data_IF_513872484623
#
_entry.id   IF_513872484623
#
_cell.length_a   1.000
_cell.length_b   1.000
_cell.length_c   1.000
_cell.angle_alpha   90.00
_cell.angle_beta   90.00
_cell.angle_gamma   90.00
#
_symmetry.space_group_name_H-M   'P 1'
#
loop_
_entity.id
_entity.type
_entity.pdbx_description
1 polymer ?
#
# COMPACT_ATOMS: atom_id res chain seq x y z
N UNK A 1 -25.81 0.09 -16.57
CA UNK A 1 -25.40 -1.28 -15.92
C UNK A 1 -23.53 -0.75 -15.85
N UNK A 2 -23.37 -0.98 -14.45
CA UNK A 2 -21.83 -0.89 -13.60
C UNK A 2 -21.17 -2.26 -13.82
N UNK A 3 -20.40 -2.27 -14.85
CA UNK A 3 -19.41 -3.59 -14.60
C UNK A 3 -18.58 -3.25 -13.34
N UNK A 4 -18.63 -4.04 -12.57
CA UNK A 4 -17.90 -3.84 -11.47
C UNK A 4 -17.62 -5.47 -11.44
N UNK A 5 -16.17 -6.09 -12.10
CA UNK A 5 -15.54 -7.26 -11.75
C UNK A 5 -15.45 -7.83 -10.89
N UNK A 6 -16.25 -9.21 -10.37
CA UNK A 6 -15.91 -9.70 -8.92
C UNK A 6 -14.32 -9.86 -9.26
N UNK A 7 -13.09 -9.06 -9.19
CA UNK A 7 -12.10 -8.98 -9.26
C UNK A 7 -11.02 -8.56 -8.25
N UNK A 8 -10.01 -8.57 -8.40
CA UNK A 8 -8.86 -8.00 -7.04
C UNK A 8 -9.14 -6.46 -6.95
N UNK A 9 -9.07 -6.22 -5.36
CA UNK A 9 -9.63 -4.71 -4.65
C UNK A 9 -8.64 -3.88 -5.06
N UNK A 10 -7.70 -3.96 -5.98
CA UNK A 10 -6.96 -3.46 -6.58
C UNK A 10 -6.47 -3.60 -8.20
N UNK A 11 -7.55 -4.41 -8.79
CA UNK A 11 -7.71 -5.87 -10.29
C UNK A 11 -6.03 -5.42 -10.36
N UNK A 12 -4.96 -6.59 -9.37
CA UNK A 12 -3.71 -6.77 -9.80
C UNK A 12 -2.42 -5.81 -9.87
N UNK A 13 -3.19 -4.91 -9.27
CA UNK A 13 -1.81 -4.20 -9.25
C UNK A 13 -1.30 -4.27 -7.61
N UNK A 14 -0.13 -4.36 -7.61
CA UNK A 14 1.10 -3.95 -7.13
C UNK A 14 1.14 -2.56 -6.44
N UNK A 15 1.28 -1.56 -7.65
CA UNK A 15 1.48 0.15 -6.85
C UNK A 15 -0.33 0.60 -7.67
N UNK A 16 -1.06 1.07 -6.88
CA UNK A 16 -2.48 1.75 -7.06
C UNK A 16 -2.48 3.25 -6.60
N UNK A 17 -2.81 3.71 -7.74
CA UNK A 17 -3.37 5.35 -6.87
C UNK A 17 -4.83 5.53 -7.38
N UNK A 18 -5.95 5.87 -6.58
CA UNK A 18 -7.22 6.41 -7.10
C UNK A 18 -7.96 7.47 -6.64
N UNK A 19 -8.09 8.39 -7.87
CA UNK A 19 -8.99 8.95 -7.38
C UNK A 19 -8.93 10.06 -8.75
N UNK A 20 -9.54 11.19 -8.76
CA UNK A 20 -9.26 12.53 -9.83
C UNK A 20 -7.97 13.55 -10.04
N UNK A 21 -7.09 13.07 -8.97
CA UNK A 21 -6.31 14.17 -8.94
C UNK A 21 -5.00 13.20 -8.64
N UNK A 22 -4.20 12.05 -8.85
CA UNK A 22 -3.97 11.22 -8.07
C UNK A 22 -2.43 10.30 -9.33
N UNK A 23 -1.06 11.35 -9.42
CA UNK A 23 -0.18 11.05 -10.08
C UNK A 23 0.82 10.30 -9.51
N UNK A 24 0.96 9.81 -10.11
CA UNK A 24 3.08 9.23 -10.26
C UNK A 24 3.71 9.78 -10.66
N UNK A 25 4.34 10.11 -9.85
CA UNK A 25 5.97 10.56 -9.98
C UNK A 25 7.47 9.69 -9.89
N UNK A 26 7.79 9.25 -10.88
CA UNK A 26 9.16 8.67 -11.00
C UNK A 26 10.45 8.82 -11.35
N UNK A 27 11.34 9.50 -10.87
CA UNK A 27 12.49 10.24 -10.81
C UNK A 27 13.68 9.52 -10.34
N UNK A 28 14.82 9.61 -11.66
CA UNK A 28 16.15 9.18 -11.16
C UNK A 28 15.98 7.70 -10.30
N UNK A 29 15.38 7.02 -10.68
CA UNK A 29 14.76 5.66 -9.78
C UNK A 29 14.84 4.20 -10.36
N UNK A 30 15.13 3.37 -10.37
CA UNK A 30 14.93 1.95 -10.47
C UNK A 30 13.97 1.29 -9.67
N UNK A 31 12.50 0.97 -10.48
CA UNK A 31 11.77 0.06 -10.26
C UNK A 31 11.21 -1.23 -10.84
N UNK A 32 11.08 -2.15 -10.00
CA UNK A 32 10.68 -4.05 -10.74
C UNK A 32 9.88 -3.48 -10.25
N UNK A 33 8.12 -4.24 -11.14
CA UNK A 33 7.22 -5.07 -10.39
C UNK A 33 7.60 -6.27 -10.83
N UNK A 34 7.04 -7.48 -9.99
CA UNK A 34 6.74 -8.67 -10.64
C UNK A 34 5.51 -9.45 -10.44
N UNK A 35 4.35 -9.94 -11.38
CA UNK A 35 3.64 -10.44 -11.01
C UNK A 35 2.26 -9.39 -10.93
N UNK A 36 2.01 -8.12 -11.46
CA UNK A 36 1.20 -7.13 -11.05
C UNK A 36 1.16 -6.02 -11.83
N UNK A 37 -0.20 -5.29 -11.97
CA UNK A 37 0.61 -3.74 -12.93
C UNK A 37 0.71 -2.68 -11.88
N UNK A 38 0.82 -1.34 -12.79
CA UNK A 38 0.83 -0.33 -12.19
C UNK A 38 -0.75 0.38 -12.89
N UNK A 39 -1.56 0.78 -11.80
CA UNK A 39 -2.80 1.74 -12.05
C UNK A 39 -2.28 3.11 -11.23
N UNK A 40 -2.48 4.40 -12.20
CA UNK A 40 -2.14 5.77 -12.04
C UNK A 40 -3.93 6.27 -12.39
N UNK A 41 -4.39 6.25 -11.74
CA UNK A 41 -5.81 7.53 -11.68
C UNK A 41 -5.72 8.73 -12.67
N UNK A 42 -4.66 9.38 -12.77
CA UNK A 42 -4.73 10.20 -13.39
C UNK A 42 -2.85 10.45 -14.33
N UNK A 43 -2.04 11.44 -13.80
CA UNK A 43 -0.45 11.06 -14.65
C UNK A 43 0.70 10.41 -14.34
N UNK A 44 0.35 9.26 -15.40
CA UNK A 44 2.08 8.78 -14.65
C UNK A 44 3.49 9.42 -15.64
N UNK A 45 4.54 9.70 -15.10
CA UNK A 45 5.86 10.96 -15.34
C UNK A 45 6.69 9.98 -14.76
N UNK A 46 7.48 9.49 -16.13
CA UNK A 46 8.74 8.73 -15.22
C UNK A 46 9.61 9.77 -16.20
N UNK A 47 10.90 10.52 -15.22
CA UNK A 47 11.89 11.35 -15.79
C UNK A 47 13.15 11.15 -14.76
N UNK A 48 14.23 11.87 -15.42
CA UNK A 48 15.81 11.69 -15.10
C UNK A 48 15.90 10.13 -15.60
N UNK A 49 17.19 9.48 -15.22
CA UNK A 49 17.32 8.08 -15.36
C UNK A 49 16.62 7.07 -14.90
N UNK A 50 15.43 6.81 -14.88
CA UNK A 50 14.79 6.19 -14.13
C UNK A 50 14.36 4.92 -15.37
N UNK A 51 14.39 3.73 -14.55
CA UNK A 51 14.10 2.34 -15.29
C UNK A 51 13.11 2.09 -14.38
N UNK A 52 11.68 1.62 -15.08
CA UNK A 52 10.59 0.96 -14.73
C UNK A 52 10.49 -0.17 -15.53
N UNK A 53 10.18 -1.54 -14.56
CA UNK A 53 9.78 -2.47 -15.40
C UNK A 53 9.10 -3.47 -14.72
N UNK A 54 8.44 -3.75 -15.67
CA UNK A 54 6.56 -4.49 -15.05
C UNK A 54 6.45 -6.03 -15.57
N UNK A 55 6.64 -6.69 -15.04
CA UNK A 55 6.83 -7.91 -15.41
C UNK A 55 5.19 -8.76 -14.69
N UNK A 56 4.89 -9.21 -15.98
CA UNK A 56 3.40 -10.34 -15.79
C UNK A 56 4.22 -11.66 -14.78
N UNK A 57 3.11 -12.23 -14.45
CA UNK A 57 3.58 -13.76 -14.02
C UNK A 57 2.57 -14.24 -14.70
N UNK A 58 2.99 -15.18 -15.12
CA UNK A 58 2.51 -16.40 -16.47
C UNK A 58 2.26 -17.79 -15.79
N UNK A 59 2.52 -17.37 -14.49
CA UNK A 59 1.73 -18.71 -13.70
C UNK A 59 0.17 -18.46 -13.18
N UNK A 60 -0.09 -17.53 -13.60
CA UNK A 60 -1.74 -17.24 -13.05
C UNK A 60 -2.50 -16.50 -14.61
N UNK A 61 -1.92 -17.54 -15.86
CA UNK A 61 -2.72 -17.86 -16.78
C UNK A 61 -3.05 -18.99 -16.57
N UNK A 62 -4.33 -18.73 -15.97
CA UNK A 62 -5.49 -19.76 -15.84
C UNK A 62 -6.75 -19.48 -16.89
N UNK A 63 -6.54 -19.92 -18.10
CA UNK A 63 -6.98 -19.77 -19.69
C UNK A 63 -8.72 -20.06 -18.88
N UNK A 64 -10.09 -18.69 -19.17
CA UNK A 64 -10.88 -19.45 -18.91
C UNK A 64 -11.20 -20.49 -19.53
N UNK A 65 -11.83 -21.44 -18.90
CA UNK A 65 -12.34 -22.81 -19.41
C UNK A 65 -12.92 -22.99 -20.55
N UNK A 66 -14.00 -21.64 -20.66
CA UNK A 66 -15.19 -21.88 -21.53
C UNK A 66 -14.78 -20.58 -23.17
N UNK A 67 -13.40 -19.59 -22.89
CA UNK A 67 -13.34 -19.21 -24.10
C UNK A 67 -11.96 -19.55 -24.46
N UNK A 68 -11.26 -20.05 -23.76
CA UNK A 68 -9.72 -19.83 -24.02
C UNK A 68 -9.23 -18.71 -24.06
N UNK A 69 -9.33 -17.55 -23.70
CA UNK A 69 -8.92 -16.61 -23.31
C UNK A 69 -8.24 -16.32 -22.10
N UNK A 70 -6.99 -15.87 -21.76
CA UNK A 70 -6.43 -15.47 -20.85
C UNK A 70 -6.65 -14.17 -19.92
N UNK A 71 -7.44 -14.40 -19.25
CA UNK A 71 -8.58 -13.17 -18.37
C UNK A 71 -7.64 -11.98 -17.64
N UNK A 72 -6.61 -12.48 -17.14
CA UNK A 72 -5.30 -11.85 -16.49
C UNK A 72 -4.33 -11.76 -16.71
N UNK A 73 -4.06 -10.84 -17.98
CA UNK A 73 -2.98 -10.23 -18.44
C UNK A 73 -2.53 -9.35 -17.33
N UNK A 74 -1.23 -9.47 -16.44
CA UNK A 74 -0.74 -8.96 -15.27
C UNK A 74 0.92 -7.92 -16.56
N UNK A 75 1.29 -7.42 -15.73
CA UNK A 75 2.40 -6.40 -16.00
C UNK A 75 2.28 -5.46 -16.65
N UNK A 76 1.13 -5.12 -16.65
CA UNK A 76 0.33 -3.51 -17.52
C UNK A 76 0.98 -2.33 -16.43
N UNK A 77 0.44 -1.21 -17.35
CA UNK A 77 0.61 0.27 -16.90
C UNK A 77 -0.42 0.34 -17.26
N UNK A 78 -1.86 0.71 -16.41
CA UNK A 78 -2.99 1.88 -16.58
C UNK A 78 -2.99 2.99 -15.88
N UNK A 79 -3.05 3.92 -17.03
CA UNK A 79 -3.37 5.59 -16.17
C UNK A 79 -4.75 6.24 -17.07
N UNK A 80 -4.99 6.58 -16.28
CA UNK A 80 -6.74 7.38 -16.46
C UNK A 80 -6.23 8.86 -17.03
N UNK A 81 -5.31 9.23 -17.03
CA UNK A 81 -4.85 10.35 -17.73
C UNK A 81 -3.87 10.40 -18.64
N UNK A 82 -2.70 11.33 -19.00
CA UNK A 82 -1.58 11.26 -19.85
C UNK A 82 -0.28 10.61 -19.76
N UNK A 83 0.26 9.49 -19.89
CA UNK A 83 1.60 9.56 -19.59
C UNK A 83 2.69 9.72 -20.28
N UNK A 84 3.30 10.91 -19.24
CA UNK A 84 4.17 12.00 -19.45
C UNK A 84 5.86 11.06 -19.70
N UNK A 85 6.02 9.94 -20.63
CA UNK A 85 6.87 9.02 -20.62
C UNK A 85 7.99 10.10 -21.42
N UNK A 86 8.75 10.22 -21.07
CA UNK A 86 9.95 11.49 -22.18
C UNK A 86 11.12 10.28 -22.55
N UNK A 87 10.67 9.16 -23.60
CA UNK A 87 11.81 7.88 -23.78
C UNK A 87 11.89 6.98 -23.66
N UNK A 88 11.67 6.17 -24.88
CA UNK A 88 10.83 4.95 -24.68
C UNK A 88 11.81 4.05 -23.97
N UNK A 89 12.89 3.88 -24.12
CA UNK A 89 13.71 2.86 -22.85
C UNK A 89 13.82 2.67 -21.22
N UNK A 90 12.39 3.72 -20.65
CA UNK A 90 12.20 4.49 -19.23
C UNK A 90 11.53 3.10 -18.69
N UNK A 91 10.50 2.72 -19.82
CA UNK A 91 9.61 1.36 -18.97
C UNK A 91 9.54 -0.01 -20.27
N UNK A 92 9.24 -0.86 -19.53
CA UNK A 92 9.22 -2.29 -19.88
C UNK A 92 8.02 -3.02 -18.96
N UNK A 93 6.76 -2.61 -19.90
CA UNK A 93 6.01 -3.83 -19.78
C UNK A 93 5.11 -4.09 -20.23
N UNK A 94 4.56 -5.50 -20.42
CA UNK A 94 3.57 -6.19 -21.42
C UNK A 94 2.44 -4.99 -22.46
N UNK A 95 2.06 -4.18 -21.58
CA UNK A 95 0.91 -3.33 -22.22
C UNK A 95 0.95 -1.84 -21.48
N UNK A 96 0.75 -0.83 -22.18
CA UNK A 96 0.65 0.54 -21.22
C UNK A 96 -0.62 0.91 -22.22
N UNK A 97 -1.01 1.49 -21.09
CA UNK A 97 -2.26 2.23 -21.78
C UNK A 97 -3.00 3.19 -20.90
N UNK A 98 -2.82 4.07 -21.87
CA UNK A 98 -3.27 6.11 -21.39
C UNK A 98 -4.14 6.38 -22.60
N UNK A 99 -4.67 8.09 -21.85
CA UNK A 99 -5.26 8.29 -23.07
C UNK A 99 -4.62 9.11 -24.51
N UNK A 100 -3.23 8.98 -24.19
CA UNK A 100 -2.49 9.55 -25.10
C UNK A 100 -1.95 8.13 -26.30
N UNK A 101 -1.74 7.30 -25.13
CA UNK A 101 -0.96 5.71 -25.65
C UNK A 101 -1.85 4.58 -25.93
N UNK A 102 -2.39 4.35 -26.14
CA UNK A 102 -3.10 2.92 -26.39
C UNK A 102 -2.94 1.97 -27.61
N UNK A 103 -3.07 0.82 -26.95
CA UNK A 103 -2.54 -0.33 -27.95
C UNK A 103 -3.55 -1.57 -28.09
N UNK A 104 -3.36 -2.25 -29.08
CA UNK A 104 -4.53 -3.59 -29.22
C UNK A 104 -4.10 -4.56 -27.98
N UNK A 105 -2.81 -4.51 -27.25
CA UNK A 105 -2.64 -5.08 -25.63
C UNK A 105 -3.65 -4.42 -24.78
N UNK A 106 -4.20 -3.31 -24.82
CA UNK A 106 -5.36 -3.28 -23.55
C UNK A 106 -6.74 -3.62 -23.84
N UNK A 107 -6.39 -4.80 -23.63
CA UNK A 107 -8.00 -6.30 -23.55
C UNK A 107 -8.60 -5.48 -22.35
N UNK A 108 -10.25 -5.49 -22.73
CA UNK A 108 -11.15 -5.10 -21.39
C UNK A 108 -11.28 -3.32 -21.65
N UNK A 109 -10.62 -2.74 -22.46
CA UNK A 109 -10.49 -1.20 -22.88
C UNK A 109 -11.28 -0.87 -24.24
N UNK A 110 -12.57 -0.40 -23.85
CA UNK A 110 -13.29 -0.33 -25.12
C UNK A 110 -12.39 0.46 -26.21
N UNK A 111 -12.42 0.14 -27.64
CA UNK A 111 -11.48 0.17 -28.89
C UNK A 111 -11.28 2.03 -28.56
N UNK A 112 -10.77 2.30 -29.67
CA UNK A 112 -10.07 3.77 -29.46
C UNK A 112 -10.97 4.68 -29.68
N UNK A 113 -12.16 4.80 -30.31
CA UNK A 113 -12.85 5.61 -30.08
C UNK A 113 -14.24 5.97 -28.55
N UNK A 114 -13.91 5.12 -27.87
CA UNK A 114 -14.89 5.55 -26.94
C UNK A 114 -13.95 5.82 -25.55
N UNK A 115 -12.17 6.08 -25.76
CA UNK A 115 -11.40 6.97 -24.46
C UNK A 115 -10.86 5.36 -23.70
N UNK A 116 -9.27 5.16 -23.70
CA UNK A 116 -8.65 4.65 -23.34
C UNK A 116 -7.52 5.25 -22.45
N UNK A 117 -7.88 5.03 -20.83
CA UNK A 117 -8.22 3.84 -20.15
C UNK A 117 -10.19 4.47 -19.97
N UNK A 118 -10.75 3.30 -19.19
CA UNK A 118 -12.37 3.87 -19.14
C UNK A 118 -12.37 4.99 -18.10
N UNK A 119 -13.39 6.03 -18.40
CA UNK A 119 -12.76 7.29 -17.69
C UNK A 119 -13.57 7.01 -16.23
N UNK A 120 -13.89 5.81 -15.86
CA UNK A 120 -14.00 5.48 -14.28
C UNK A 120 -13.24 5.19 -13.55
N UNK A 121 -12.75 6.60 -12.86
CA UNK A 121 -11.47 6.89 -11.96
C UNK A 121 -11.70 5.91 -10.94
N UNK A 122 -11.37 5.11 -10.48
CA UNK A 122 -11.15 4.20 -9.68
C UNK A 122 -10.99 5.14 -8.40
N UNK A 123 -11.66 4.93 -7.48
CA UNK A 123 -10.98 5.84 -5.56
C UNK A 123 -9.92 3.74 -4.82
N UNK A 124 -9.42 5.05 -4.10
CA UNK A 124 -8.61 4.16 -3.33
C UNK A 124 -9.56 3.11 -2.48
N UNK A 125 -8.76 1.72 -1.81
CA UNK A 125 -9.96 0.74 -1.58
C UNK A 125 -9.65 1.90 0.36
N UNK A 126 -10.97 1.44 0.47
CA UNK A 126 -11.43 2.38 1.46
C UNK A 126 -10.99 1.41 3.02
N UNK A 127 -10.56 2.02 4.00
CA UNK A 127 -9.84 1.29 4.99
C UNK A 127 -10.59 1.51 6.12
N UNK A 128 -11.08 0.38 7.05
CA UNK A 128 -11.68 1.12 8.20
C UNK A 128 -10.56 1.08 9.54
N UNK A 129 -9.84 2.71 9.50
CA UNK A 129 -9.43 3.05 10.49
C UNK A 129 -9.60 2.86 12.13
N UNK A 130 -11.16 3.25 12.30
CA UNK A 130 -11.32 3.68 13.94
C UNK A 130 -13.35 3.66 14.24
N UNK A 131 -13.73 3.06 13.22
CA UNK A 131 -15.44 3.14 13.25
C UNK A 131 -15.58 2.66 14.61
N UNK A 132 -16.68 3.14 15.15
CA UNK A 132 -17.02 2.90 16.63
C UNK A 132 -16.47 2.85 17.96
N UNK A 133 -15.02 3.17 17.41
CA UNK A 133 -14.37 3.84 18.81
C UNK A 133 -14.73 5.40 19.77
N UNK A 134 -14.65 4.76 21.26
CA UNK A 134 -14.17 3.87 21.72
C UNK A 134 -15.11 2.98 21.86
N UNK A 135 -16.27 2.71 21.77
CA UNK A 135 -17.27 1.66 21.83
C UNK A 135 -16.60 0.17 21.68
N UNK A 136 -15.97 -0.10 20.39
CA UNK A 136 -15.40 -1.11 19.68
C UNK A 136 -16.86 -2.19 19.14
N UNK A 137 -17.60 -1.64 18.86
CA UNK A 137 -18.92 -2.57 18.40
C UNK A 137 -18.78 -3.11 17.51
N UNK A 138 -18.03 -2.62 16.39
CA UNK A 138 -17.34 -3.55 14.96
C UNK A 138 -16.18 -3.81 15.53
N UNK A 139 -15.73 -5.14 15.10
CA UNK A 139 -14.47 -5.94 14.81
C UNK A 139 -13.76 -5.47 13.78
N UNK A 140 -14.45 -4.99 13.13
CA UNK A 140 -13.53 -4.47 11.80
C UNK A 140 -12.07 -3.30 11.96
N UNK A 141 -13.02 -2.63 12.77
CA UNK A 141 -11.44 -1.32 12.43
C UNK A 141 -10.18 -1.37 13.08
N UNK A 142 -9.55 -0.93 12.39
CA UNK A 142 -7.96 -1.28 12.97
C UNK A 142 -7.35 -1.20 14.06
N UNK A 143 -8.44 -0.29 15.14
CA UNK A 143 -8.29 0.97 16.25
C UNK A 143 -8.94 -0.46 17.44
N UNK A 144 -10.20 -1.07 17.24
CA UNK A 144 -10.93 -1.89 17.78
C UNK A 144 -10.39 -3.07 18.07
N UNK A 145 -9.75 -3.47 16.95
CA UNK A 145 -8.69 -5.10 16.66
C UNK A 145 -7.54 -4.92 17.60
N UNK A 146 -6.90 -3.48 17.44
CA UNK A 146 -5.71 -3.42 18.54
C UNK A 146 -6.37 -3.30 19.73
N UNK A 147 -7.22 -2.81 20.11
CA UNK A 147 -7.63 -2.77 21.38
C UNK A 147 -7.66 -3.99 22.26
N UNK A 148 -8.64 -4.75 21.33
CA UNK A 148 -9.24 -6.21 21.58
C UNK A 148 -7.93 -6.97 22.19
N UNK A 149 -6.78 -6.95 21.23
CA UNK A 149 -5.52 -7.58 21.54
C UNK A 149 -4.64 -7.29 22.44
N UNK A 150 -5.00 -6.23 22.85
CA UNK A 150 -4.14 -4.94 24.02
C UNK A 150 -5.02 -5.94 25.26
N UNK A 151 -6.27 -5.98 25.13
CA UNK A 151 -7.11 -6.28 26.31
C UNK A 151 -7.00 -7.85 26.30
N UNK A 152 -6.42 -8.59 25.65
CA UNK A 152 -6.06 -10.00 25.60
C UNK A 152 -4.50 -9.92 26.04
N UNK A 153 -4.35 -9.29 26.40
CA UNK A 153 -2.55 -9.26 26.56
C UNK A 153 -1.86 -9.99 25.17
N UNK A 154 -2.32 -9.95 23.99
CA UNK A 154 -1.20 -10.46 22.91
C UNK A 154 -0.25 -9.69 22.01
N UNK A 155 0.22 -8.63 23.00
CA UNK A 155 0.90 -7.51 22.49
C UNK A 155 2.53 -7.77 23.07
N UNK A 156 3.91 -7.23 22.71
CA UNK A 156 5.07 -7.56 23.52
C UNK A 156 5.97 -6.88 22.55
N UNK A 157 6.51 -5.44 23.18
CA UNK A 157 6.84 -4.78 22.38
C UNK A 157 8.33 -5.41 23.07
N UNK A 158 9.78 -5.53 22.50
CA UNK A 158 10.75 -5.73 22.74
C UNK A 158 11.86 -4.50 21.82
N UNK A 159 12.96 -4.12 23.10
CA UNK A 159 13.45 -3.25 22.86
C UNK A 159 14.73 -4.02 22.87
N UNK A 160 15.75 -4.28 21.67
CA UNK A 160 17.13 -4.61 21.59
C UNK A 160 16.28 -6.09 22.04
N UNK A 161 15.50 -6.78 21.92
CA UNK A 161 15.20 -8.14 22.18
C UNK A 161 14.77 -8.43 23.97
N UNK A 162 15.07 -7.49 24.50
CA UNK A 162 14.48 -7.75 25.92
C UNK A 162 13.04 -6.67 25.89
N UNK A 163 12.22 -7.06 27.01
CA UNK A 163 10.88 -6.15 27.21
C UNK A 163 11.52 -4.70 27.37
N UNK A 164 10.74 -4.09 26.86
CA UNK A 164 10.87 -2.48 27.02
C UNK A 164 10.26 -1.98 28.71
N UNK A 165 11.42 -1.06 29.20
CA UNK A 165 11.27 -0.57 30.33
C UNK A 165 9.71 0.38 30.82
N UNK A 166 9.28 0.94 29.57
CA UNK A 166 7.85 1.47 29.69
C UNK A 166 7.02 0.47 29.13
N UNK A 167 5.67 0.85 29.99
CA UNK A 167 4.91 -0.82 29.50
C UNK A 167 4.78 -0.63 27.93
N UNK A 168 5.21 -2.11 27.96
CA UNK A 168 5.44 -2.37 26.58
C UNK A 168 4.45 -3.11 26.00
N UNK A 169 3.61 -3.66 27.09
CA UNK A 169 2.38 -4.78 26.76
C UNK A 169 1.39 -4.24 26.09
N UNK A 170 1.35 -3.01 24.91
CA UNK A 170 0.46 -2.02 24.93
C UNK A 170 0.09 -2.45 23.35
N UNK A 171 -1.16 -2.66 22.29
CA UNK A 171 -1.44 -2.04 20.93
C UNK A 171 -1.51 -0.79 20.54
N UNK A 172 -2.29 -0.28 21.33
CA UNK A 172 -2.32 1.55 21.05
C UNK A 172 -1.33 2.55 21.82
N UNK A 173 -0.86 3.08 21.48
CA UNK A 173 0.15 3.86 21.83
C UNK A 173 -0.36 5.45 21.89
N UNK A 174 -0.83 6.63 22.03
CA UNK A 174 -0.20 7.77 22.09
C UNK A 174 1.34 8.24 21.31
N UNK A 175 1.43 9.52 20.62
CA UNK A 175 2.72 9.39 19.95
C UNK A 175 4.04 9.82 21.16
N UNK A 176 3.65 10.33 21.98
CA UNK A 176 3.85 10.34 23.05
C UNK A 176 5.19 9.07 23.65
N UNK A 177 4.17 7.90 23.63
CA UNK A 177 4.20 6.64 24.29
C UNK A 177 5.79 5.99 23.27
N UNK A 178 4.89 6.03 21.82
CA UNK A 178 5.60 5.57 20.84
C UNK A 178 6.95 6.03 20.70
N UNK A 179 7.24 7.53 20.68
CA UNK A 179 8.34 7.81 20.46
C UNK A 179 9.07 8.24 21.79
N UNK A 180 8.84 7.78 23.56
CA UNK A 180 9.60 7.11 24.27
C UNK A 180 9.79 5.56 24.27
N UNK A 181 9.03 4.67 23.56
CA UNK A 181 10.07 3.56 23.15
C UNK A 181 10.92 3.41 21.97
N UNK A 182 10.90 4.30 21.45
CA UNK A 182 12.17 4.42 20.36
C UNK A 182 12.96 5.58 20.83
N UNK A 183 12.59 6.24 21.91
CA UNK A 183 13.93 6.70 22.45
C UNK A 183 14.92 5.88 23.40
N UNK A 184 14.17 4.65 23.90
CA UNK A 184 14.25 4.02 25.08
C UNK A 184 15.25 3.57 24.24
N UNK A 185 15.06 2.60 22.79
CA UNK A 185 16.03 1.67 21.88
C UNK A 185 17.27 1.97 21.87
N UNK A 186 17.05 3.47 22.12
CA UNK A 186 18.34 4.35 21.22
C UNK A 186 19.00 4.06 19.52
N UNK A 187 19.56 4.38 19.39
CA UNK A 187 20.52 4.46 17.94
C UNK A 187 21.04 3.37 17.47
N UNK A 188 20.99 2.65 16.32
CA UNK A 188 21.65 1.47 16.23
C UNK A 188 20.97 0.54 16.63
N UNK A 189 19.82 0.26 17.03
CA UNK A 189 19.35 -0.35 17.97
C UNK A 189 17.84 -0.82 17.26
N UNK A 190 17.54 -2.05 17.79
CA UNK A 190 15.89 -2.06 17.76
C UNK A 190 15.20 -2.27 18.16
N UNK A 191 13.60 -1.81 18.29
CA UNK A 191 12.25 -2.01 18.42
C UNK A 191 11.68 -2.96 17.63
N UNK A 192 11.07 -4.17 18.12
CA UNK A 192 10.20 -5.18 17.50
C UNK A 192 9.16 -5.26 18.18
N UNK A 193 7.92 -4.82 17.47
CA UNK A 193 6.43 -5.17 17.64
C UNK A 193 5.95 -6.38 17.22
N UNK A 194 5.88 -7.55 18.31
CA UNK A 194 6.44 -9.04 18.56
C UNK A 194 4.47 -8.97 18.84
N UNK A 195 3.84 -9.86 18.64
CA UNK A 195 2.68 -10.43 19.03
C UNK A 195 3.01 -11.60 19.64
N UNK A 196 2.16 -11.66 21.56
CA UNK A 196 2.53 -13.47 21.33
C UNK A 196 1.69 -14.56 20.92
N UNK A 197 0.56 -14.22 20.04
CA UNK A 197 -0.52 -14.67 19.66
C UNK A 197 -0.26 -14.91 18.03
N UNK A 198 -0.17 -15.46 16.96
CA UNK A 198 0.18 -15.13 15.73
C UNK A 198 -1.45 -14.65 14.75
N UNK A 199 -2.32 -14.54 15.73
CA UNK A 199 -3.44 -13.82 14.98
C UNK A 199 -4.35 -12.38 15.11
N UNK A 200 -4.14 -11.97 13.94
CA UNK A 200 -4.90 -10.65 14.16
C UNK A 200 -4.37 -8.94 14.66
N UNK A 201 -3.04 -8.82 14.68
CA UNK A 201 -2.13 -8.33 14.97
C UNK A 201 -1.87 -6.89 14.37
N UNK A 202 -2.14 -5.73 15.11
CA UNK A 202 -2.40 -4.73 14.67
C UNK A 202 -1.83 -3.66 16.24
N UNK A 203 -0.82 -2.74 15.56
CA UNK A 203 -0.07 -2.16 16.75
C UNK A 203 -0.80 -0.62 16.36
N UNK A 204 -1.18 -0.03 16.70
CA UNK A 204 -2.07 1.78 16.27
C UNK A 204 -1.56 2.56 17.24
N UNK A 205 -1.04 3.83 16.45
CA UNK A 205 -0.55 5.29 16.93
C UNK A 205 -1.37 6.14 16.82
N UNK A 206 -1.95 6.44 18.00
CA UNK A 206 -3.03 8.10 17.88
C UNK A 206 -1.67 8.84 17.67
N UNK A 207 -1.78 9.47 16.81
CA UNK A 207 -0.85 10.45 16.16
C UNK A 207 0.12 10.44 15.04
N UNK A 208 1.06 10.73 14.80
CA UNK A 208 2.06 10.19 13.87
C UNK A 208 3.38 9.35 14.19
N UNK A 209 3.65 8.77 13.44
CA UNK A 209 5.27 8.16 13.59
C UNK A 209 6.44 8.41 13.06
N UNK A 210 7.19 8.50 13.81
CA UNK A 210 8.75 9.42 13.18
C UNK A 210 9.88 7.99 13.91
N UNK A 211 10.24 7.47 12.51
CA UNK A 211 11.73 6.94 12.73
C UNK A 211 12.99 7.55 12.68
N UNK A 212 13.86 8.21 12.97
CA UNK A 212 15.06 8.47 12.51
C UNK A 212 15.98 7.96 13.40
N UNK A 213 17.44 8.98 12.80
CA UNK A 213 18.66 8.24 13.64
C UNK A 213 19.12 6.92 13.26
N UNK A 214 19.53 6.53 12.27
CA UNK A 214 19.76 4.78 12.42
C UNK A 214 18.93 4.17 13.17
N UNK A 215 17.94 4.02 13.69
CA UNK A 215 17.13 2.89 13.88
C UNK A 215 16.20 1.88 13.53
N UNK A 216 16.37 0.90 13.72
CA UNK A 216 15.65 -0.25 13.26
C UNK A 216 14.46 -0.58 14.09
N UNK A 217 13.40 -0.74 12.98
CA UNK A 217 11.72 -0.98 13.64
C UNK A 217 11.28 -2.32 12.77
N UNK A 218 11.42 -3.38 13.17
CA UNK A 218 10.57 -4.92 12.99
C UNK A 218 9.14 -4.69 13.69
N UNK A 219 8.57 -5.15 12.67
CA UNK A 219 7.08 -5.31 13.28
C UNK A 219 6.35 -6.63 12.66
N UNK A 220 5.81 -7.22 13.28
CA UNK A 220 5.33 -8.48 13.14
C UNK A 220 3.51 -8.64 12.75
N UNK A 221 3.45 -8.04 11.62
CA UNK A 221 1.76 -7.26 11.77
C UNK A 221 1.88 -6.27 11.04
N UNK A 222 0.91 -5.17 11.59
CA UNK A 222 0.39 -4.14 10.95
C UNK A 222 0.50 -3.09 11.90
N UNK A 223 1.12 -2.04 11.30
CA UNK A 223 1.69 -0.67 12.31
C UNK A 223 0.84 0.33 11.82
N UNK A 224 -0.21 0.83 12.51
CA UNK A 224 -1.13 1.94 11.41
C UNK A 224 -1.51 3.19 12.74
N UNK A 225 -1.39 4.77 12.00
CA UNK A 225 -0.93 5.89 12.73
C UNK A 225 -2.07 6.71 12.31
N UNK A 226 -2.86 7.28 13.00
CA UNK A 226 -4.13 8.69 12.90
C UNK A 226 -3.15 9.54 12.01
N UNK A 227 -2.01 9.58 12.25
CA UNK A 227 -1.59 10.73 11.26
C UNK A 227 -0.16 10.61 10.45
N UNK A 228 0.65 10.74 10.21
CA UNK A 228 2.09 10.65 8.84
C UNK A 228 2.74 9.45 9.42
N UNK A 229 3.76 8.39 8.95
CA UNK A 229 4.61 7.73 8.85
C UNK A 229 5.68 8.41 8.13
N UNK A 230 6.64 9.03 9.18
CA UNK A 230 7.92 9.45 8.40
C UNK A 230 9.20 8.89 8.81
N UNK A 231 9.89 8.10 8.01
CA UNK A 231 11.28 7.11 7.96
C UNK A 231 12.29 7.27 7.75
N UNK A 232 13.21 7.24 8.31
CA UNK A 232 14.78 8.12 7.83
C UNK A 232 14.27 9.38 7.62
N UNK A 233 15.69 9.65 7.35
CA UNK A 233 15.56 11.69 6.92
C UNK A 233 17.02 12.09 6.38
N UNK A 234 17.08 12.80 5.60
CA UNK A 234 18.07 13.03 4.65
C UNK A 234 18.89 13.61 5.51
N UNK A 235 20.29 13.71 5.25
CA UNK A 235 21.45 13.96 6.11
C UNK A 235 21.58 13.34 7.43
N UNK A 236 20.97 12.25 7.49
CA UNK A 236 21.13 10.96 8.57
C UNK A 236 21.62 10.31 8.53
N UNK A 237 22.03 9.12 8.94
CA UNK A 237 22.45 7.39 9.02
C UNK A 237 20.76 6.42 8.41
N UNK A 238 20.99 5.69 7.28
CA UNK A 238 19.25 4.95 7.32
C UNK A 238 18.92 4.59 8.36
N UNK A 239 17.53 4.81 8.38
CA UNK A 239 16.99 3.61 9.45
C UNK A 239 16.56 2.49 8.45
N UNK A 240 16.28 0.96 9.15
CA UNK A 240 16.05 0.35 8.35
C UNK A 240 14.61 -0.30 9.08
N UNK A 241 13.58 -0.50 8.07
CA UNK A 241 12.52 -0.74 8.35
C UNK A 241 12.07 -2.83 7.85
N UNK A 242 11.56 -3.41 8.99
CA UNK A 242 10.97 -5.01 8.48
C UNK A 242 9.68 -4.72 8.92
N UNK A 243 8.44 -5.47 7.97
CA UNK A 243 7.31 -5.90 8.38
C UNK A 243 7.38 -7.22 7.68
N UNK A 244 6.80 -7.74 8.78
CA UNK A 244 6.49 -9.16 8.47
C UNK A 244 5.09 -9.73 8.31
N UNK A 245 4.66 -10.54 7.51
CA UNK A 245 3.31 -11.21 7.35
C UNK A 245 3.39 -12.70 8.74
N UNK A 246 2.55 -12.36 9.93
CA UNK A 246 2.95 -13.82 10.76
C UNK A 246 1.19 -14.41 9.88
N UNK A 247 1.41 -15.55 9.12
CA UNK A 247 0.76 -16.54 8.93
C UNK A 247 -0.60 -15.64 8.59
N UNK A 248 -2.17 -16.36 8.14
CA UNK A 248 -3.07 -15.23 7.66
C UNK A 248 -2.88 -13.73 8.34
N UNK A 249 -2.77 -13.12 8.75
CA UNK A 249 -2.60 -11.98 9.72
C UNK A 249 -2.65 -10.77 8.74
N UNK A 250 -3.18 -9.39 8.94
CA UNK A 250 -3.12 -8.31 8.72
C UNK A 250 -1.35 -7.76 9.15
N UNK A 251 -0.58 -7.77 7.51
CA UNK A 251 1.16 -6.63 7.85
C UNK A 251 0.80 -5.56 6.76
N UNK A 252 1.51 -4.51 7.05
CA UNK A 252 2.13 -3.57 6.55
C UNK A 252 2.13 -2.08 7.58
N UNK A 253 2.00 -1.03 6.75
CA UNK A 253 2.03 0.43 7.16
C UNK A 253 0.68 0.84 6.52
N UNK A 254 -0.30 1.32 7.51
CA UNK A 254 -1.26 1.81 7.27
C UNK A 254 -1.55 3.36 7.97
N UNK A 255 -1.90 4.37 7.12
CA UNK A 255 -1.78 5.25 7.95
C UNK A 255 -2.88 6.31 6.86
N UNK A 256 -3.49 6.91 7.99
CA UNK A 256 -4.62 8.16 7.51
C UNK A 256 -3.59 9.91 7.00
N UNK A 257 -2.73 9.75 7.48
CA UNK A 257 -1.79 11.14 7.27
C UNK A 257 -1.18 10.23 5.72
N UNK A 258 0.23 10.79 5.59
CA UNK A 258 1.28 10.90 4.70
C UNK A 258 2.29 9.55 4.81
N UNK A 259 2.71 9.29 4.22
CA UNK A 259 3.79 7.75 4.76
C UNK A 259 5.00 8.63 3.58
N UNK A 260 6.33 8.81 4.44
CA UNK A 260 7.28 9.02 3.69
C UNK A 260 8.64 8.36 4.06
N UNK A 261 9.29 7.62 2.96
CA UNK A 261 10.54 6.69 3.56
C UNK A 261 11.75 7.63 2.84
N UNK A 262 12.55 8.19 3.51
CA UNK A 262 13.51 9.00 3.54
C UNK A 262 14.83 9.34 3.90
N UNK A 263 15.71 8.25 2.96
CA UNK A 263 17.51 7.78 3.34
C UNK A 263 16.65 6.81 4.74
N UNK A 264 16.23 5.76 4.14
CA UNK A 264 15.65 4.57 4.57
C UNK A 264 15.50 3.50 4.17
N UNK A 265 15.95 1.86 4.32
CA UNK A 265 16.13 0.70 3.58
C UNK A 265 15.03 -0.38 4.33
N UNK A 266 13.99 -0.50 3.43
CA UNK A 266 12.55 -1.59 3.99
C UNK A 266 12.34 -2.90 3.30
N UNK A 267 12.58 -3.80 3.99
CA UNK A 267 11.84 -5.33 3.40
C UNK A 267 10.38 -5.13 4.39
N UNK A 268 9.05 -5.46 3.11
CA UNK A 268 8.24 -5.45 4.12
C UNK A 268 7.35 -6.59 3.11
N UNK A 269 6.72 -7.58 3.89
CA UNK A 269 5.77 -8.64 3.51
C UNK A 269 4.44 -8.33 4.04
N UNK A 270 3.67 -7.00 3.27
CA UNK A 270 2.62 -6.67 3.82
C UNK A 270 2.41 -5.30 2.89
N UNK A 271 1.23 -4.57 3.37
CA UNK A 271 0.63 -3.61 2.69
C UNK A 271 1.37 -2.16 2.82
N UNK A 272 1.48 -1.27 1.94
CA UNK A 272 2.06 0.44 1.79
C UNK A 272 1.07 1.03 2.12
N UNK A 273 -0.05 1.21 2.43
CA UNK A 273 -1.36 2.57 2.58
C UNK A 273 -1.05 3.37 3.37
N UNK A 274 -1.48 4.68 2.21
CA UNK A 274 -1.83 6.29 2.60
C UNK A 274 -3.20 6.73 2.22
N UNK A 275 -3.62 7.32 3.06
CA UNK A 275 -5.04 8.42 2.24
C UNK A 275 -4.59 9.51 1.57
N UNK A 276 -2.95 9.70 2.10
CA UNK A 276 -2.77 11.13 1.65
C UNK A 276 -1.23 10.93 0.01
N UNK A 277 -0.69 11.61 0.00
CA UNK A 277 0.47 10.95 -0.65
C UNK A 277 1.65 10.85 0.13
N UNK A 278 1.89 9.62 -1.20
CA UNK A 278 3.22 9.04 -0.58
C UNK A 278 4.58 9.76 -0.75
N UNK A 279 5.92 9.33 -0.50
CA UNK A 279 7.32 9.81 -1.48
C UNK A 279 7.87 8.51 -0.27
N UNK A 280 9.03 8.07 -1.29
CA UNK A 280 10.00 7.71 -1.01
C UNK A 280 11.04 8.02 -2.09
N UNK A 281 12.12 8.35 -1.09
CA UNK A 281 13.00 9.03 -1.67
C UNK A 281 14.74 8.98 -1.23
N UNK A 282 15.71 8.67 -2.08
CA UNK A 282 17.01 8.78 -1.64
C UNK A 282 16.91 6.85 -0.78
N UNK A 283 16.45 6.10 -1.60
CA UNK A 283 16.73 4.97 -1.36
C UNK A 283 17.96 4.30 -2.10
N UNK A 284 18.87 4.28 -0.96
CA UNK A 284 20.71 3.76 -1.62
C UNK A 284 20.71 2.26 -1.96
N UNK A 285 20.11 1.41 -0.91
CA UNK A 285 20.30 0.14 -1.11
C UNK A 285 18.67 -0.40 -1.89
N UNK A 286 19.02 -1.45 -2.23
CA UNK A 286 17.66 -2.69 -2.56
C UNK A 286 16.52 -2.83 -1.55
N UNK A 287 15.28 -2.67 -2.16
CA UNK A 287 14.50 -2.45 -0.81
C UNK A 287 13.30 -3.40 -1.53
N UNK A 288 12.44 -4.27 -0.67
CA UNK A 288 11.63 -5.25 -1.16
C UNK A 288 10.27 -5.22 -0.45
N UNK A 289 9.34 -5.24 -1.38
CA UNK A 289 7.81 -5.52 -0.84
C UNK A 289 6.88 -6.69 -1.85
N UNK A 290 6.64 -7.65 -1.10
CA UNK A 290 5.59 -8.54 -1.06
C UNK A 290 3.92 -8.04 -0.96
N UNK A 291 3.20 -8.05 -1.67
CA UNK A 291 2.02 -7.23 -1.36
C UNK A 291 1.95 -6.14 -2.31
N UNK A 292 1.53 -5.10 -1.92
CA UNK A 292 1.50 -3.91 -2.51
C UNK A 292 1.38 -2.14 -1.84
N UNK A 293 1.41 -1.41 -2.63
CA UNK A 293 1.35 0.07 -2.46
C UNK A 293 0.28 0.87 -2.59
N UNK A 294 -0.50 1.65 -1.86
CA UNK A 294 -1.46 2.24 -2.39
C UNK A 294 -1.38 3.84 -1.74
N UNK A 295 -1.67 4.92 -2.60
CA UNK A 295 -1.73 5.98 -1.78
C UNK A 295 -2.59 7.48 -2.94
N UNK A 296 -2.96 8.05 -2.62
CA UNK A 296 -3.58 9.04 -3.26
C UNK A 296 -2.78 10.07 -4.21
N UNK A 297 -1.07 9.75 -4.03
CA UNK A 297 -0.41 10.53 -4.97
C UNK A 297 1.00 9.60 -4.36
N UNK A 298 1.72 8.99 -5.43
CA UNK A 298 3.27 8.76 -5.21
C UNK A 298 4.18 10.10 -5.56
N UNK A 299 5.39 9.77 -4.91
CA UNK A 299 6.55 10.16 -5.38
C UNK A 299 7.76 9.32 -4.98
N UNK A 300 8.42 8.71 -6.03
CA UNK A 300 9.34 7.90 -6.11
C UNK A 300 10.63 8.69 -6.73
N UNK A 301 11.52 9.00 -5.79
CA UNK A 301 12.78 9.94 -6.30
C UNK A 301 13.90 9.26 -5.23
N UNK A 302 15.11 9.06 -6.76
CA UNK A 302 16.32 8.91 -6.09
C UNK A 302 16.65 7.37 -5.59
N UNK A 303 15.49 6.78 -6.54
CA UNK A 303 16.37 5.08 -5.50
C UNK A 303 16.51 4.38 -6.50
N UNK A 304 17.90 3.92 -5.63
CA UNK A 304 18.61 2.86 -6.41
C UNK A 304 18.22 1.48 -7.19
N UNK A 305 17.38 1.06 -6.18
CA UNK A 305 16.45 0.32 -6.29
C UNK A 305 15.34 -0.72 -5.82
N UNK A 306 14.44 -0.66 -6.36
CA UNK A 306 12.75 -0.98 -5.20
C UNK A 306 12.24 -2.23 -6.20
N UNK A 307 12.18 -3.64 -5.21
CA UNK A 307 11.15 -4.79 -6.02
C UNK A 307 10.32 -4.85 -5.16
N UNK A 308 9.15 -4.72 -6.02
CA UNK A 308 7.34 -4.80 -5.79
C UNK A 308 7.00 -6.29 -6.19
N UNK A 309 6.63 -7.30 -5.60
CA UNK A 309 6.31 -8.43 -5.97
C UNK A 309 4.55 -8.66 -5.32
N UNK A 310 3.95 -8.53 -6.50
CA UNK A 310 2.68 -8.69 -6.19
C UNK A 310 2.02 -9.63 -5.03
N UNK A 311 1.15 -10.05 -4.14
CA UNK A 311 0.43 -10.29 -3.67
C UNK A 311 -0.65 -10.60 -3.38
N UNK A 312 -1.85 -10.74 -3.79
CA UNK A 312 -3.40 -10.37 -3.44
C UNK A 312 -3.81 -10.51 -2.37
N UNK A 313 -3.56 -11.88 -1.70
CA UNK A 313 -3.94 -12.45 -0.44
C UNK A 313 -3.09 -11.51 0.84
N UNK A 314 -1.90 -11.21 0.30
CA UNK A 314 -1.65 -10.30 1.56
C UNK A 314 -2.13 -8.93 1.71
N UNK A 315 -2.38 -8.32 0.28
CA UNK A 315 -3.37 -6.97 0.33
C UNK A 315 -4.68 -7.45 0.57
N UNK A 316 -5.59 -8.18 0.49
CA UNK A 316 -6.43 -8.54 1.36
C UNK A 316 -6.42 -8.70 2.56
N UNK A 317 -5.56 -9.11 3.32
CA UNK A 317 -5.11 -9.41 4.85
C UNK A 317 -4.81 -7.92 5.24
N UNK A 318 -3.63 -6.81 4.37
CA UNK A 318 -3.12 -5.52 5.17
C UNK A 318 -4.45 -5.00 5.27
N UNK A 319 -4.95 -4.96 4.21
CA UNK A 319 -6.09 -3.61 4.14
C UNK A 319 -7.62 -4.12 5.07
N UNK A 320 -7.27 -5.24 5.50
CA UNK A 320 -8.25 -6.02 6.56
C UNK A 320 -9.78 -6.42 6.33
N UNK A 321 -9.34 -6.67 4.94
CA UNK A 321 -10.81 -6.81 4.16
C UNK A 321 -10.65 -8.84 4.55
N UNK A 322 -9.52 -9.26 4.75
CA UNK A 322 -9.63 -11.04 5.03
C UNK A 322 -8.82 -11.33 6.90
N UNK A 323 -8.93 -11.60 7.48
CA UNK A 323 -8.22 -12.10 8.55
C UNK A 323 -8.62 -13.67 9.00
N UNK A 324 -7.54 -14.29 9.39
CA UNK A 324 -7.73 -16.02 9.47
C UNK A 324 -8.20 -16.79 8.55
N UNK A 325 -8.39 -16.17 7.20
CA UNK A 325 -8.41 -16.61 5.69
C UNK A 325 -9.97 -16.46 5.52
N UNK A 326 -10.61 -15.86 6.67
CA UNK A 326 -12.10 -15.23 5.90
C UNK A 326 -12.60 -14.16 6.05
N UNK A 327 -13.32 -13.67 4.95
CA UNK A 327 -13.46 -12.02 4.74
C UNK A 327 -14.21 -11.64 6.28
N UNK A 328 -13.97 -10.30 5.82
CA UNK A 328 -14.15 -9.24 7.15
C UNK A 328 -14.83 -7.72 6.50
N UNK A 329 -16.00 -8.09 6.40
CA UNK A 329 -16.75 -6.60 5.75
C UNK A 329 -16.86 -7.08 4.25
N UNK A 330 -17.57 -6.48 3.73
CA UNK A 330 -17.07 -6.23 1.75
C UNK A 330 -16.65 -5.25 1.87
N UNK A 331 -15.66 -4.75 0.64
CA UNK A 331 -14.90 -3.72 0.65
C UNK A 331 -15.96 -3.10 0.22
N UNK A 332 -16.27 -1.76 0.55
CA UNK A 332 -17.06 -0.87 0.53
C UNK A 332 -16.18 0.73 -0.41
N UNK A 333 -16.50 -0.31 -1.71
CA UNK A 333 -15.93 0.66 -2.53
C UNK A 333 -16.89 1.89 -2.90
N UNK A 334 -16.57 3.24 -2.73
CA UNK A 334 -17.55 4.12 -2.62
C UNK A 334 -19.06 4.54 -3.40
N UNK A 335 -19.88 4.57 -2.02
CA UNK A 335 -21.29 4.66 -2.51
C UNK A 335 -21.66 5.29 -4.12
N UNK A 336 -22.09 4.13 -4.95
CA UNK A 336 -22.62 4.43 -6.27
C UNK A 336 -24.15 5.36 -5.60
N UNK A 337 -24.06 6.86 -5.57
CA UNK A 337 -25.11 7.53 -6.31
C UNK A 337 -25.47 7.64 -7.16
N UNK A 338 -26.65 6.67 -7.23
CA UNK A 338 -27.52 6.98 -8.61
C UNK A 338 -28.43 7.57 -8.54
N UNK A 339 -28.00 9.08 -9.23
CA UNK A 339 -28.99 10.46 -9.43
C UNK A 339 -30.14 9.62 -10.47
N UNK A 340 -31.44 8.67 -9.97
CA UNK A 340 -32.39 8.33 -10.92
C UNK A 340 -33.01 9.86 -12.23
N UNK A 341 -33.01 10.69 -11.04
CA UNK A 341 -33.61 12.27 -11.72
C UNK A 341 -33.48 13.39 -11.07
N UNK A 342 -33.16 14.33 -11.87
CA UNK A 342 -33.03 16.04 -12.24
C UNK A 342 -33.68 16.25 -12.81
N UNK A 343 -34.45 17.29 -12.17
CA UNK A 343 -35.24 18.02 -13.18
C UNK A 343 -34.73 19.70 -12.32
N UNK A 344 -34.84 20.70 -13.99
CA UNK A 344 -34.51 21.61 -13.43
C UNK A 344 -35.49 23.03 -13.83
N UNK A 345 -36.21 23.36 -13.27
CA UNK A 345 -37.32 24.90 -13.72
C UNK A 345 -36.74 25.62 -13.17
N UNK A 346 -37.37 26.60 -14.52
CA UNK A 346 -37.03 27.94 -14.77
C UNK A 346 -37.86 28.81 -14.36
#
# INVERSE_FOLDING_TARGET
>A
EVFRAPGSITEDSAVFTGGACEDIDIIDSQITINGGNIYCGKDLDIKGESIVKVYDNLETEDPDPDDGIIENLEGQVLVGGNNGISGEEKITAEAICANNVCTEKCEGYPPLDTGCPPEDKRELPTVDFYSDYPECNSSDSFKCRAKAAENDGDCHILCNGLPCTHPSDKCIYSRQEFDALLSEVGNGETLTLNPDKLRNIIFYVTGWIKLERNRNLIVNGTLVADGDINIGKRGEEPSHVTINQPDTSPSGFLSQGKITFSYADFDITGVIYALNPMTIENVQVTSNIKGGIMARKMNFEDIGQLNITLDNDIIEYGLGYKIDGLWVGQPEFSPVITIDHWEESY
#
